data_IF_649382293070
#
_entry.id   IF_649382293070
#
_cell.length_a   1.000
_cell.length_b   1.000
_cell.length_c   1.000
_cell.angle_alpha   90.00
_cell.angle_beta   90.00
_cell.angle_gamma   90.00
#
_symmetry.space_group_name_H-M   'P 1'
#
loop_
_entity.id
_entity.type
_entity.pdbx_description
1 polymer ?
#
# COMPACT_ATOMS: atom_id res chain seq x y z
N UNK A 1 -6.95 42.17 3.92
CA UNK A 1 -6.00 42.64 4.18
C UNK A 1 -4.80 42.63 4.21
N UNK A 2 -3.94 41.19 4.21
CA UNK A 2 -2.64 40.93 4.14
C UNK A 2 -1.88 41.17 2.45
N UNK A 3 -3.36 41.07 1.46
CA UNK A 3 -2.97 40.58 0.08
C UNK A 3 -2.79 42.00 -0.70
N UNK A 4 -3.64 42.52 -0.08
CA UNK A 4 -3.81 44.35 -0.08
C UNK A 4 -2.53 44.98 0.24
N UNK A 5 -2.00 45.04 1.46
CA UNK A 5 -0.70 45.47 2.43
C UNK A 5 0.81 44.61 1.42
N UNK A 6 0.52 44.02 1.55
CA UNK A 6 1.42 43.26 -0.07
C UNK A 6 1.64 43.91 -1.47
N UNK A 7 0.44 43.91 -1.89
CA UNK A 7 0.46 44.87 -2.82
C UNK A 7 0.30 45.98 -3.14
N UNK A 8 0.60 46.59 -2.15
CA UNK A 8 1.24 48.34 -1.76
C UNK A 8 2.49 48.43 -1.85
N UNK A 9 3.20 47.42 -1.37
CA UNK A 9 4.87 47.40 -1.34
C UNK A 9 5.14 47.38 -2.19
N UNK A 10 4.65 45.85 -3.19
CA UNK A 10 5.57 45.26 -3.71
C UNK A 10 5.20 46.10 -5.52
N UNK A 11 4.15 47.00 -5.20
CA UNK A 11 3.26 47.35 -6.46
C UNK A 11 3.12 46.52 -7.91
N UNK A 12 3.04 45.27 -7.45
CA UNK A 12 2.62 44.15 -8.29
C UNK A 12 1.05 43.01 -8.07
N UNK A 13 0.36 42.66 -8.90
CA UNK A 13 -0.56 41.84 -8.33
C UNK A 13 -0.33 41.02 -7.71
N UNK A 14 -0.69 40.38 -6.93
CA UNK A 14 -0.74 39.87 -5.06
C UNK A 14 -2.03 38.45 -5.32
N UNK A 15 -1.54 37.59 -5.78
CA UNK A 15 -2.55 36.21 -5.77
C UNK A 15 -2.57 34.86 -4.82
N UNK A 16 -3.26 35.06 -4.07
CA UNK A 16 -3.53 33.94 -2.80
C UNK A 16 -4.58 32.97 -3.44
N UNK A 17 -3.48 31.77 -3.27
CA UNK A 17 -4.07 30.42 -3.38
C UNK A 17 -4.10 29.26 -2.26
N UNK A 18 -5.05 28.69 -2.19
CA UNK A 18 -5.30 27.72 -1.09
C UNK A 18 -4.76 26.81 -1.58
N UNK A 19 -3.64 25.71 -1.42
CA UNK A 19 -3.06 24.62 -1.65
C UNK A 19 -3.14 23.33 -0.29
N UNK A 20 -3.42 22.24 -1.20
CA UNK A 20 -3.53 21.07 -0.85
C UNK A 20 -2.21 21.02 0.22
N UNK A 21 -2.11 19.95 1.28
CA UNK A 21 -0.95 19.41 1.85
C UNK A 21 0.13 18.46 0.54
N UNK A 22 -0.63 17.77 -0.67
CA UNK A 22 0.23 17.19 -1.16
C UNK A 22 0.78 18.02 -2.25
N UNK A 23 -0.05 19.03 -2.57
CA UNK A 23 0.77 20.26 -3.29
C UNK A 23 1.84 20.67 -2.73
N UNK A 24 1.74 21.37 -1.64
CA UNK A 24 2.93 21.92 -0.87
C UNK A 24 3.86 21.48 -0.97
N UNK A 25 3.59 19.61 -0.52
CA UNK A 25 4.67 18.90 -0.11
C UNK A 25 5.06 18.46 -1.96
N UNK A 26 4.53 19.13 -2.41
CA UNK A 26 5.05 18.48 -4.48
C UNK A 26 5.92 19.65 -4.81
N UNK A 27 5.64 20.95 -3.96
CA UNK A 27 6.29 22.38 -4.26
C UNK A 27 7.25 22.44 -3.70
N UNK A 28 7.76 21.81 -2.12
CA UNK A 28 8.63 21.72 -1.26
C UNK A 28 9.61 20.74 -1.60
N UNK A 29 9.39 19.20 -2.17
CA UNK A 29 10.08 18.41 -2.50
C UNK A 29 10.08 17.41 -1.17
N UNK A 30 11.09 16.71 -1.65
CA UNK A 30 11.99 16.03 -0.51
C UNK A 30 12.07 14.23 -0.70
N UNK A 31 12.48 14.03 0.11
CA UNK A 31 13.00 12.66 0.10
C UNK A 31 11.65 11.20 0.90
N UNK A 32 11.33 10.82 0.26
CA UNK A 32 10.15 9.16 0.96
C UNK A 32 11.14 8.78 1.82
N UNK A 33 10.20 7.90 2.34
CA UNK A 33 10.89 6.79 3.79
C UNK A 33 11.36 5.15 2.60
N UNK A 34 11.11 5.30 1.06
CA UNK A 34 11.48 4.79 0.37
C UNK A 34 13.69 5.14 0.17
N UNK A 35 13.71 5.94 0.36
CA UNK A 35 15.15 6.49 0.03
C UNK A 35 14.82 7.52 -1.12
N UNK A 36 13.63 7.45 -2.44
CA UNK A 36 13.99 7.70 -3.33
C UNK A 36 13.46 9.81 -2.92
N UNK A 37 13.57 10.12 -4.23
CA UNK A 37 12.36 11.33 -4.33
C UNK A 37 11.20 11.01 -4.31
N UNK A 38 10.30 12.37 -3.95
CA UNK A 38 9.14 12.09 -3.66
C UNK A 38 8.07 11.95 -5.00
N UNK A 39 7.54 10.88 -4.95
CA UNK A 39 6.88 10.79 -6.42
C UNK A 39 6.01 11.66 -6.91
N UNK A 40 5.23 12.42 -6.07
CA UNK A 40 4.40 13.47 -6.53
C UNK A 40 5.47 14.71 -6.91
N UNK A 41 6.89 14.64 -6.59
CA UNK A 41 7.59 15.76 -6.88
C UNK A 41 8.71 15.77 -8.32
N UNK A 42 8.66 14.34 -8.53
CA UNK A 42 9.38 13.70 -9.91
C UNK A 42 8.78 13.53 -11.16
N UNK A 43 8.09 12.23 -11.01
CA UNK A 43 6.91 12.21 -11.67
C UNK A 43 5.66 11.64 -12.02
N UNK A 44 5.24 12.06 -10.46
CA UNK A 44 3.58 11.44 -10.71
C UNK A 44 2.87 12.39 -10.74
N UNK A 45 2.06 13.28 -11.68
CA UNK A 45 1.39 14.36 -11.90
C UNK A 45 -0.13 14.20 -11.25
N UNK A 46 -0.59 12.96 -11.41
CA UNK A 46 -1.74 12.60 -11.20
C UNK A 46 -2.47 11.63 -10.19
N UNK A 47 -3.73 11.92 -9.30
CA UNK A 47 -3.44 11.64 -8.48
C UNK A 47 -5.27 10.56 -8.31
N UNK A 48 -5.33 9.75 -7.86
CA UNK A 48 -6.56 8.20 -8.12
C UNK A 48 -6.17 8.41 -6.36
N UNK A 49 -7.78 8.22 -5.48
CA UNK A 49 -7.76 7.76 -4.38
C UNK A 49 -7.12 6.70 -4.23
N UNK A 50 -6.45 6.30 -3.06
CA UNK A 50 -5.86 5.26 -2.61
C UNK A 50 -7.04 4.47 -1.51
N UNK A 51 -6.95 3.11 -1.10
CA UNK A 51 -7.25 2.84 -0.11
C UNK A 51 -6.72 1.65 0.42
N UNK A 52 -6.97 1.78 1.93
CA UNK A 52 -6.08 0.66 2.76
C UNK A 52 -6.10 -0.52 2.34
N UNK A 53 -7.01 -1.37 1.16
CA UNK A 53 -6.82 -2.24 0.82
C UNK A 53 -5.63 -2.35 -0.51
N UNK A 54 -5.20 -1.58 -0.90
CA UNK A 54 -3.66 -1.63 -2.04
C UNK A 54 -2.63 -1.67 -0.93
N UNK A 55 -2.64 -1.55 0.23
CA UNK A 55 -1.07 -1.78 1.12
C UNK A 55 -1.79 -3.20 1.30
N UNK A 56 -2.51 -3.59 1.83
CA UNK A 56 -3.12 -5.28 2.34
C UNK A 56 -2.45 -5.93 0.95
N UNK A 57 -3.04 -5.54 -0.39
CA UNK A 57 -2.65 -6.40 -1.09
C UNK A 57 -0.93 -6.44 -1.73
N UNK A 58 -0.57 -5.23 -1.18
CA UNK A 58 0.96 -5.21 -1.51
C UNK A 58 1.96 -5.59 -0.12
N UNK A 59 1.35 -6.10 0.86
CA UNK A 59 1.66 -7.15 1.98
C UNK A 59 2.19 -5.92 3.25
N UNK A 60 1.78 -4.93 3.22
CA UNK A 60 2.59 -3.97 4.25
C UNK A 60 1.23 -4.16 5.21
N UNK A 61 2.59 -3.27 6.27
CA UNK A 61 1.77 -3.32 7.74
C UNK A 61 1.17 -2.29 7.52
N UNK A 62 -0.41 -2.59 8.34
CA UNK A 62 -1.91 -1.60 8.20
C UNK A 62 -0.94 -0.34 9.47
N UNK A 63 -0.07 -0.08 9.90
CA UNK A 63 0.37 0.73 10.66
C UNK A 63 0.07 2.20 9.89
N UNK A 64 -0.68 3.06 10.11
CA UNK A 64 -0.54 4.52 9.61
C UNK A 64 0.85 5.36 9.39
N UNK A 65 1.96 4.76 10.35
CA UNK A 65 3.40 5.79 10.23
C UNK A 65 4.25 5.16 9.02
N UNK A 66 3.95 3.97 8.78
CA UNK A 66 4.29 2.93 7.31
C UNK A 66 3.66 3.14 6.22
N UNK A 67 2.11 3.60 6.29
CA UNK A 67 1.28 3.31 4.69
C UNK A 67 0.97 5.40 4.75
N UNK A 68 1.62 6.09 5.53
CA UNK A 68 1.21 7.55 5.24
C UNK A 68 2.26 7.93 4.30
N UNK A 69 2.47 8.92 3.69
CA UNK A 69 3.51 9.63 2.96
C UNK A 69 3.48 10.78 3.85
N UNK A 70 4.86 11.85 3.48
CA UNK A 70 5.35 12.77 4.07
C UNK A 70 4.15 14.39 4.36
N UNK A 71 3.28 13.96 3.20
CA UNK A 71 1.48 14.96 3.30
C UNK A 71 0.82 14.33 4.14
N UNK A 72 1.18 13.17 5.02
CA UNK A 72 0.11 12.60 5.97
C UNK A 72 -1.09 12.51 5.52
N UNK A 73 -1.15 11.85 4.32
CA UNK A 73 -1.99 10.97 3.05
C UNK A 73 -1.53 9.88 2.62
N UNK A 74 -2.48 8.95 2.38
CA UNK A 74 -1.82 7.61 2.34
C UNK A 74 -0.98 7.67 0.73
N UNK A 75 0.34 6.14 0.88
CA UNK A 75 1.19 7.07 -0.81
C UNK A 75 0.68 6.55 -1.37
N UNK A 76 0.71 7.71 -2.41
CA UNK A 76 0.68 7.44 -3.75
C UNK A 76 1.42 6.32 -4.61
N UNK A 77 2.34 5.98 -3.96
CA UNK A 77 2.81 4.91 -4.91
C UNK A 77 2.11 3.61 -4.33
N UNK A 78 1.12 3.50 -3.77
CA UNK A 78 0.19 2.25 -3.53
C UNK A 78 -0.23 2.12 -4.67
N UNK A 79 -1.19 3.13 -5.05
CA UNK A 79 -2.15 3.28 -6.53
C UNK A 79 -1.43 2.89 -7.90
N UNK A 80 -0.16 3.60 -7.93
CA UNK A 80 0.80 3.50 -8.62
C UNK A 80 1.28 1.71 -9.22
N UNK A 81 1.44 0.99 -8.15
CA UNK A 81 1.95 -0.30 -8.21
C UNK A 81 1.09 -1.03 -8.49
N UNK A 82 -0.03 -0.86 -8.34
CA UNK A 82 -1.40 -1.47 -8.11
C UNK A 82 -1.54 -3.02 -8.82
N UNK A 83 -1.51 -2.75 -9.82
CA UNK A 83 -1.86 -3.50 -11.15
C UNK A 83 -0.64 -4.76 -11.40
N UNK A 84 1.00 -3.87 -11.32
CA UNK A 84 1.91 -4.88 -10.79
C UNK A 84 1.74 -6.35 -10.10
N UNK A 85 1.33 -5.51 -8.49
CA UNK A 85 1.49 -6.46 -7.49
C UNK A 85 -0.06 -7.24 -7.85
N UNK A 86 -0.86 -6.56 -8.21
CA UNK A 86 -2.19 -7.70 -8.71
C UNK A 86 -1.75 -9.03 -9.66
N UNK A 87 -1.27 -8.73 -11.07
CA UNK A 87 -0.59 -9.54 -11.69
C UNK A 87 0.13 -10.50 -10.78
N UNK A 88 1.44 -10.12 -10.39
CA UNK A 88 2.64 -10.89 -9.62
C UNK A 88 1.71 -12.08 -8.37
N UNK A 89 1.02 -11.61 -7.51
CA UNK A 89 -0.04 -11.94 -6.40
C UNK A 89 -0.93 -13.09 -7.47
N UNK A 90 -1.36 -12.75 -8.70
CA UNK A 90 -2.37 -13.98 -9.41
C UNK A 90 -1.48 -15.07 -9.58
N UNK A 91 -0.77 -15.35 -9.56
CA UNK A 91 1.10 -16.37 -9.91
C UNK A 91 1.20 -17.14 -8.37
N UNK A 92 0.87 -16.29 -7.31
CA UNK A 92 0.96 -17.03 -6.08
C UNK A 92 0.14 -17.73 -5.30
N UNK A 93 0.64 -18.60 -4.89
CA UNK A 93 0.10 -18.97 -3.57
C UNK A 93 -0.50 -18.09 -2.29
N UNK A 94 -1.82 -18.21 -1.49
CA UNK A 94 -2.07 -17.17 -0.52
C UNK A 94 -1.22 -17.90 1.10
N UNK A 95 -1.52 -17.68 1.61
CA UNK A 95 -0.40 -17.77 2.90
C UNK A 95 -1.85 -18.59 3.62
N UNK A 96 -1.19 -19.83 4.29
CA UNK A 96 -2.39 -20.70 4.21
C UNK A 96 -2.59 -21.84 4.01
N UNK A 97 -2.30 -21.51 2.40
CA UNK A 97 -2.93 -22.69 1.23
C UNK A 97 -1.69 -24.01 1.72
N UNK A 98 -2.04 -25.48 0.80
CA UNK A 98 -1.33 -26.23 1.04
C UNK A 98 -0.91 -26.46 -0.47
N UNK A 99 0.55 -26.85 -0.52
CA UNK A 99 1.16 -26.69 -1.27
C UNK A 99 2.27 -27.79 -1.78
N UNK A 100 2.22 -28.57 -2.80
CA UNK A 100 3.63 -29.74 -2.81
C UNK A 100 4.54 -29.37 -3.14
N UNK A 101 5.57 -29.53 -3.21
CA UNK A 101 7.04 -28.64 -3.80
C UNK A 101 7.22 -30.05 -4.39
N UNK A 102 8.07 -29.67 -5.34
CA UNK A 102 8.74 -30.53 -6.23
C UNK A 102 9.58 -31.65 -5.60
N UNK A 103 10.08 -31.70 -4.67
CA UNK A 103 10.81 -33.10 -3.99
C UNK A 103 9.32 -33.62 -3.14
N UNK A 104 8.27 -33.62 -3.88
CA UNK A 104 7.15 -34.06 -3.62
C UNK A 104 6.36 -34.34 -1.86
N UNK A 105 7.14 -32.72 -1.09
CA UNK A 105 7.03 -32.65 0.09
C UNK A 105 5.56 -31.80 0.10
N UNK A 106 4.48 -32.18 1.14
CA UNK A 106 3.51 -31.63 1.24
C UNK A 106 3.72 -30.56 2.54
N UNK A 107 3.43 -29.39 2.15
CA UNK A 107 3.51 -28.06 3.05
C UNK A 107 2.47 -26.77 2.94
N UNK A 108 2.43 -25.74 4.16
CA UNK A 108 1.70 -25.22 4.31
C UNK A 108 2.69 -23.94 3.87
N UNK A 109 1.58 -22.88 3.42
CA UNK A 109 2.43 -21.64 2.96
C UNK A 109 2.56 -20.57 3.75
N UNK A 110 3.67 -20.09 4.74
CA UNK A 110 4.03 -19.81 5.71
C UNK A 110 3.73 -18.11 5.40
N UNK A 111 4.98 -17.32 4.44
CA UNK A 111 4.65 -16.14 3.72
C UNK A 111 5.31 -16.48 2.39
N UNK A 112 5.03 -15.24 1.28
CA UNK A 112 4.75 -14.72 0.55
C UNK A 112 5.55 -13.81 0.11
N UNK A 113 6.78 -13.48 -0.92
CA UNK A 113 7.23 -12.44 -1.04
C UNK A 113 6.84 -11.91 -3.24
N UNK A 114 6.08 -11.40 -3.27
CA UNK A 114 5.20 -11.07 -4.11
C UNK A 114 6.32 -10.73 -5.25
N UNK A 115 7.23 -9.51 -4.62
CA UNK A 115 8.00 -9.12 -6.13
C UNK A 115 9.06 -10.12 -6.06
N UNK A 116 9.79 -10.76 -5.49
CA UNK A 116 10.98 -11.89 -5.54
C UNK A 116 10.00 -13.63 -5.97
N UNK A 117 9.05 -13.28 -6.24
CA UNK A 117 7.95 -14.58 -6.58
C UNK A 117 8.94 -15.69 -5.49
N UNK A 118 9.31 -15.64 -4.39
CA UNK A 118 9.41 -16.36 -3.47
C UNK A 118 8.57 -16.91 -2.26
N UNK A 119 8.48 -18.37 -2.48
CA UNK A 119 7.11 -18.59 -1.05
C UNK A 119 8.35 -19.05 0.21
N UNK A 120 8.03 -19.11 1.17
CA UNK A 120 8.22 -20.04 2.20
C UNK A 120 7.46 -20.86 2.79
N UNK A 121 7.13 -22.00 2.62
CA UNK A 121 6.86 -23.33 2.91
C UNK A 121 7.69 -24.14 4.39
N UNK A 122 6.21 -24.01 5.58
CA UNK A 122 6.18 -24.83 6.35
C UNK A 122 5.94 -26.46 5.96
N UNK A 123 7.32 -26.84 5.79
CA UNK A 123 7.33 -28.69 5.49
C UNK A 123 7.67 -29.25 6.90
N UNK A 124 6.92 -30.73 7.15
CA UNK A 124 6.85 -31.41 8.23
C UNK A 124 7.43 -32.66 7.51
N UNK A 125 8.60 -32.51 8.31
CA UNK A 125 9.60 -33.90 8.20
C UNK A 125 9.91 -34.99 9.27
N UNK A 126 9.38 -35.96 9.31
CA UNK A 126 9.77 -36.97 10.37
C UNK A 126 9.51 -36.30 11.89
N UNK A 127 8.12 -35.43 12.09
CA UNK A 127 8.31 -34.54 13.59
C UNK A 127 8.69 -33.35 13.85
N UNK A 128 10.01 -32.94 12.86
CA UNK A 128 10.15 -31.73 12.62
C UNK A 128 9.60 -30.81 11.74
N UNK A 129 9.06 -29.70 12.60
CA UNK A 129 8.56 -28.23 11.29
C UNK A 129 10.10 -27.21 10.84
N UNK A 130 9.88 -27.18 9.60
CA UNK A 130 11.40 -26.90 8.78
C UNK A 130 10.74 -25.56 7.73
N UNK A 131 11.10 -24.49 7.86
CA UNK A 131 11.02 -23.20 6.36
C UNK A 131 12.02 -23.44 5.59
N UNK A 132 11.18 -23.81 4.60
CA UNK A 132 12.23 -23.57 3.70
C UNK A 132 11.47 -22.57 2.57
N UNK A 133 12.58 -22.36 1.42
CA UNK A 133 12.01 -21.43 0.63
C UNK A 133 12.39 -22.24 -0.48
N UNK A 134 11.03 -21.49 -1.48
CA UNK A 134 10.80 -22.24 -2.61
C UNK A 134 10.76 -21.48 -3.34
N UNK A 135 10.87 -21.31 -5.15
CA UNK A 135 10.46 -20.20 -6.08
C UNK A 135 9.21 -20.67 -6.42
N UNK A 136 8.12 -19.97 -6.93
CA UNK A 136 6.61 -20.38 -7.39
C UNK A 136 6.82 -21.78 -8.45
N UNK A 137 8.10 -21.46 -9.24
CA UNK A 137 7.88 -22.58 -10.42
C UNK A 137 8.16 -23.71 -9.83
N UNK A 138 8.51 -24.02 -9.09
CA UNK A 138 8.68 -25.14 -7.95
C UNK A 138 7.86 -25.47 -7.17
N UNK A 139 6.54 -25.16 -7.45
CA UNK A 139 5.40 -25.11 -6.19
C UNK A 139 4.53 -25.56 -7.10
N UNK A 140 4.17 -26.94 -6.91
CA UNK A 140 2.12 -27.34 -7.23
C UNK A 140 1.45 -26.98 -6.69
N UNK A 141 0.42 -26.04 -7.08
CA UNK A 141 -0.53 -25.47 -6.02
C UNK A 141 -2.15 -25.44 -7.10
N UNK A 142 -3.24 -25.67 -6.48
CA UNK A 142 -4.19 -25.04 -7.39
C UNK A 142 -4.55 -23.77 -6.61
N UNK A 143 -5.13 -22.82 -7.82
CA UNK A 143 -5.36 -21.63 -7.26
C UNK A 143 -7.02 -21.40 -6.67
N UNK A 144 -6.84 -21.23 -5.80
CA UNK A 144 -8.30 -21.27 -4.93
C UNK A 144 -8.94 -20.11 -5.39
N UNK A 145 -9.75 -20.04 -6.19
CA UNK A 145 -10.67 -19.18 -6.26
C UNK A 145 -10.83 -18.22 -5.28
N UNK A 146 -10.79 -16.48 -5.25
CA UNK A 146 -10.79 -15.89 -3.73
C UNK A 146 -12.55 -15.84 -3.22
N UNK A 147 -12.93 -16.86 -2.00
CA UNK A 147 -14.08 -16.87 -1.55
C UNK A 147 -13.54 -15.72 -0.98
N UNK A 148 -14.45 -14.88 -0.72
CA UNK A 148 -14.86 -13.16 0.31
C UNK A 148 -15.23 -14.38 1.81
N UNK A 149 -14.24 -14.80 2.29
CA UNK A 149 -14.58 -15.40 4.10
C UNK A 149 -13.77 -13.96 4.73
N UNK A 150 -14.84 -13.25 5.57
CA UNK A 150 -14.66 -12.00 6.23
C UNK A 150 -13.78 -12.80 7.35
N UNK A 151 -12.34 -12.55 7.24
CA UNK A 151 -11.34 -12.24 8.42
C UNK A 151 -11.54 -11.08 9.57
N UNK A 152 -11.27 -11.77 10.50
CA UNK A 152 -10.97 -10.61 11.39
C UNK A 152 -10.25 -9.14 11.05
N UNK A 153 -9.31 -9.34 10.02
CA UNK A 153 -8.67 -8.26 9.63
C UNK A 153 -9.55 -7.63 8.74
N UNK A 154 -10.93 -8.28 8.04
CA UNK A 154 -11.56 -7.24 7.15
C UNK A 154 -12.87 -6.38 7.78
N UNK A 155 -13.13 -7.07 9.53
CA UNK A 155 -13.45 -6.25 10.11
C UNK A 155 -12.84 -5.25 10.82
N UNK A 156 -11.16 -4.98 11.03
CA UNK A 156 -10.60 -4.27 10.97
C UNK A 156 -10.93 -3.32 9.80
N UNK A 157 -10.55 -3.85 8.61
CA UNK A 157 -10.49 -3.17 7.61
C UNK A 157 -11.40 -2.07 7.61
N UNK A 158 -12.69 -2.61 7.98
CA UNK A 158 -13.89 -1.91 7.60
C UNK A 158 -14.23 -1.02 8.64
N UNK A 159 -13.56 -1.12 9.74
CA UNK A 159 -13.50 -0.07 10.64
C UNK A 159 -12.54 1.50 10.56
N UNK A 160 -11.11 0.57 9.97
CA UNK A 160 -9.93 1.87 9.45
C UNK A 160 -11.36 2.87 8.43
N UNK A 161 -11.82 2.08 7.20
CA UNK A 161 -12.73 2.62 6.35
C UNK A 161 -13.59 3.56 6.74
N UNK A 162 -14.39 3.00 7.86
CA UNK A 162 -15.47 3.84 8.47
C UNK A 162 -15.01 4.90 9.10
N UNK A 163 -13.57 5.43 10.17
CA UNK A 163 -12.66 6.21 10.60
C UNK A 163 -12.35 7.23 9.72
N UNK A 164 -11.61 6.74 8.27
CA UNK A 164 -11.66 7.88 7.14
C UNK A 164 -12.50 8.15 6.43
N UNK A 165 -13.72 7.74 6.51
CA UNK A 165 -15.16 7.96 6.23
C UNK A 165 -15.35 9.68 6.98
N UNK A 166 -14.93 9.30 8.09
CA UNK A 166 -15.69 9.98 9.32
C UNK A 166 -14.61 11.29 9.09
N UNK A 167 -13.46 11.38 9.32
CA UNK A 167 -12.01 12.13 9.08
C UNK A 167 -12.29 13.34 7.95
N UNK A 168 -12.95 12.44 6.55
CA UNK A 168 -13.11 13.18 5.39
C UNK A 168 -14.46 14.25 5.12
N UNK A 169 -15.60 13.67 6.07
CA UNK A 169 -16.30 14.51 6.17
C UNK A 169 -16.16 15.54 7.36
N UNK A 170 -15.30 15.39 8.41
CA UNK A 170 -15.37 16.68 9.47
C UNK A 170 -14.62 17.85 8.89
N UNK A 171 -14.08 18.02 7.54
CA UNK A 171 -13.30 18.59 7.25
C UNK A 171 -13.56 19.42 5.86
N UNK A 172 -15.10 19.13 5.50
CA UNK A 172 -15.75 19.58 4.05
C UNK A 172 -16.98 20.05 4.84
N UNK A 173 -17.48 20.35 6.40
CA UNK A 173 -19.07 20.79 6.48
C UNK A 173 -17.60 22.07 7.47
N UNK A 174 -17.09 22.44 7.65
CA UNK A 174 -16.54 23.76 8.06
C UNK A 174 -15.96 24.79 7.26
N UNK A 175 -17.07 24.66 6.33
CA UNK A 175 -16.83 25.91 5.01
C UNK A 175 -17.77 26.65 4.83
#
# INVERSE_FOLDING_TARGET
>A
ELVKDLASVFKTRIELRQVGVRDETKIVGGIGICGRPLCCHSYLSEFIPVSIKMAKEQNLSLNPTKISGVCGRLMCCLKNEEETYEDLNSKLPNVGDYVTTDDGLKGEVHSVSVLRQLVKVIVITKDEKEIREYRVDQLKFKPRRRKDKGSVADAELKALEALEKKEGKSKLDDN
#
